data_IF_118176645654
#
_entry.id   IF_118176645654
#
_cell.length_a   1.000
_cell.length_b   1.000
_cell.length_c   1.000
_cell.angle_alpha   90.00
_cell.angle_beta   90.00
_cell.angle_gamma   90.00
#
_symmetry.space_group_name_H-M   'P 1'
#
loop_
_entity.id
_entity.type
_entity.pdbx_description
1 polymer ?
#
# COMPACT_ATOMS: atom_id res chain seq x y z
N UNK A 1 -26.08 -0.64 -15.72
CA UNK A 1 -24.69 -1.42 -16.49
C UNK A 1 -23.38 -1.74 -15.34
N UNK A 2 -23.10 -3.40 -15.83
CA UNK A 2 -22.41 -3.67 -14.71
C UNK A 2 -20.76 -2.50 -15.31
N UNK A 3 -20.37 -2.16 -14.55
CA UNK A 3 -18.68 -1.53 -14.62
C UNK A 3 -18.27 -2.99 -14.81
N UNK A 4 -16.98 -2.47 -16.02
CA UNK A 4 -15.98 -3.64 -16.30
C UNK A 4 -14.75 -3.39 -14.89
N UNK A 5 -13.84 -4.31 -14.93
CA UNK A 5 -12.69 -3.91 -14.38
C UNK A 5 -11.71 -3.21 -14.69
N UNK A 6 -11.66 -3.16 -16.26
CA UNK A 6 -10.52 -1.85 -16.41
C UNK A 6 -11.15 -0.77 -16.63
N UNK A 7 -12.70 -0.35 -16.10
CA UNK A 7 -13.07 1.03 -15.91
C UNK A 7 -12.84 1.31 -14.33
N UNK A 8 -12.83 0.62 -13.54
CA UNK A 8 -12.73 0.16 -12.22
C UNK A 8 -11.06 0.67 -12.07
N UNK A 9 -10.23 0.06 -12.77
CA UNK A 9 -8.77 0.26 -12.62
C UNK A 9 -8.05 2.06 -13.16
N UNK A 10 -8.88 2.27 -14.26
CA UNK A 10 -8.66 3.60 -14.53
C UNK A 10 -9.14 4.42 -13.68
N UNK A 11 -9.91 4.47 -12.90
CA UNK A 11 -10.49 5.04 -11.48
C UNK A 11 -9.71 5.14 -10.32
N UNK A 12 -9.30 3.95 -10.13
CA UNK A 12 -8.18 3.38 -9.09
C UNK A 12 -6.31 4.51 -9.20
N UNK A 13 -6.35 4.47 -10.68
CA UNK A 13 -5.03 4.96 -11.40
C UNK A 13 -5.01 6.13 -10.70
N UNK A 14 -6.54 7.27 -11.68
CA UNK A 14 -6.54 8.89 -11.27
C UNK A 14 -6.94 8.76 -9.78
N UNK A 15 -7.26 7.61 -8.62
CA UNK A 15 -7.08 8.23 -7.20
C UNK A 15 -5.62 8.01 -6.73
N UNK A 16 -5.17 7.03 -7.24
CA UNK A 16 -3.19 7.20 -6.60
C UNK A 16 -2.89 8.43 -7.10
N UNK A 17 -3.02 8.76 -8.23
CA UNK A 17 -2.39 9.91 -8.83
C UNK A 17 -2.81 11.19 -7.89
N UNK A 18 -3.78 11.36 -7.37
CA UNK A 18 -4.48 12.38 -6.22
C UNK A 18 -3.88 11.56 -4.90
N UNK A 19 -3.42 10.40 -4.80
CA UNK A 19 -2.49 10.23 -3.81
C UNK A 19 -0.83 10.73 -3.63
N UNK A 20 -0.46 10.63 -4.71
CA UNK A 20 1.56 11.09 -5.11
C UNK A 20 0.61 12.39 -4.87
N UNK A 21 0.22 13.45 -5.66
CA UNK A 21 -0.51 14.51 -5.27
C UNK A 21 0.17 15.02 -3.89
N UNK A 22 -1.59 14.53 -3.30
CA UNK A 22 -1.31 14.97 -1.89
C UNK A 22 0.24 14.35 -0.95
N UNK A 23 0.41 13.55 -1.12
CA UNK A 23 1.81 13.21 -0.44
C UNK A 23 3.10 14.18 -0.90
N UNK A 24 3.20 14.56 -2.16
CA UNK A 24 4.14 15.10 -2.16
C UNK A 24 4.09 16.32 -1.87
N UNK A 25 3.01 17.23 -1.69
CA UNK A 25 2.88 17.98 -0.86
C UNK A 25 3.12 18.46 0.51
N UNK A 26 2.51 17.24 1.06
CA UNK A 26 2.99 16.82 2.43
C UNK A 26 4.56 16.53 2.68
N UNK A 27 5.16 15.85 2.33
CA UNK A 27 6.63 15.55 2.10
C UNK A 27 7.22 17.01 1.61
N UNK A 28 7.30 17.72 0.59
CA UNK A 28 7.54 18.68 0.38
C UNK A 28 7.80 19.85 1.50
N UNK A 29 6.40 19.91 2.40
CA UNK A 29 6.28 20.70 3.27
C UNK A 29 6.75 20.21 4.47
N UNK A 30 7.19 19.32 4.79
CA UNK A 30 8.05 18.68 5.52
C UNK A 30 10.03 18.83 5.82
N UNK A 31 9.85 18.73 4.37
CA UNK A 31 11.23 18.95 3.78
C UNK A 31 11.88 17.09 3.90
N UNK A 32 11.20 16.53 3.80
CA UNK A 32 11.20 14.69 3.26
C UNK A 32 11.24 14.41 2.34
N UNK A 33 13.23 14.04 2.04
CA UNK A 33 13.36 13.23 0.62
C UNK A 33 13.22 11.69 1.13
N UNK A 34 13.19 10.92 0.25
CA UNK A 34 14.07 9.51 0.55
C UNK A 34 15.00 9.05 -0.24
N UNK A 35 15.72 9.96 -1.09
CA UNK A 35 16.90 10.03 -0.90
C UNK A 35 18.12 9.65 -0.25
N UNK A 36 18.93 8.62 -0.57
CA UNK A 36 19.40 8.39 0.46
C UNK A 36 19.42 7.53 2.09
N UNK A 37 18.10 7.01 2.05
CA UNK A 37 17.50 6.87 3.49
C UNK A 37 18.25 5.57 3.46
N UNK A 38 18.70 5.15 4.58
CA UNK A 38 18.97 4.17 5.05
C UNK A 38 17.72 3.10 5.37
N UNK A 39 16.93 3.47 6.04
CA UNK A 39 15.69 2.54 6.21
C UNK A 39 14.73 2.07 5.07
N UNK A 40 14.66 1.31 4.46
CA UNK A 40 13.88 1.43 3.50
C UNK A 40 12.39 1.11 4.04
N UNK A 41 11.26 1.49 3.34
CA UNK A 41 9.95 1.26 3.87
C UNK A 41 9.48 -0.01 3.59
N UNK A 42 10.16 -0.30 2.29
CA UNK A 42 9.74 -1.77 1.89
C UNK A 42 9.85 -2.82 3.08
N UNK A 43 10.82 -2.71 4.21
CA UNK A 43 10.73 -3.44 5.10
C UNK A 43 9.53 -2.81 5.95
N UNK A 44 8.43 -2.44 5.90
CA UNK A 44 7.55 -2.40 6.66
C UNK A 44 6.65 -3.31 7.01
N UNK A 45 6.53 -4.08 7.65
CA UNK A 45 5.30 -4.85 7.74
C UNK A 45 3.48 -4.71 7.73
N UNK A 46 3.20 -4.82 6.20
CA UNK A 46 1.86 -4.18 6.05
C UNK A 46 0.79 -5.27 5.14
N UNK A 47 -0.21 -4.88 6.28
CA UNK A 47 -2.07 -5.40 5.63
C UNK A 47 -2.64 -4.97 4.34
N UNK A 48 -3.29 -5.30 3.76
CA UNK A 48 -3.99 -4.67 2.49
C UNK A 48 -5.06 -5.15 2.75
N UNK A 49 -6.35 -4.49 2.18
CA UNK A 49 -7.68 -4.77 2.81
C UNK A 49 -8.67 -4.95 1.60
N UNK A 50 -7.94 -5.00 0.25
CA UNK A 50 -9.17 -4.45 -0.52
C UNK A 50 -8.62 -5.31 -1.87
N UNK A 51 -9.63 -5.77 -2.20
CA UNK A 51 -9.43 -6.93 -3.96
C UNK A 51 -9.78 -6.08 -4.99
N UNK A 52 -9.92 -5.17 -4.84
CA UNK A 52 -9.38 -4.15 -5.99
C UNK A 52 -8.42 -3.77 -6.23
N UNK A 53 -7.49 -3.41 -4.89
CA UNK A 53 -6.10 -3.14 -5.09
C UNK A 53 -5.22 -4.51 -5.39
N UNK A 54 -6.15 -5.64 -4.99
CA UNK A 54 -5.14 -6.88 -5.16
C UNK A 54 -5.31 -7.25 -6.77
N UNK A 55 -6.56 -7.33 -7.14
CA UNK A 55 -6.73 -7.61 -8.93
C UNK A 55 -5.67 -6.34 -9.38
N UNK A 56 -5.72 -5.05 -9.12
CA UNK A 56 -4.68 -4.20 -9.25
C UNK A 56 -3.25 -4.22 -9.50
N UNK A 57 -2.53 -5.10 -8.73
CA UNK A 57 -1.52 -5.30 -8.38
C UNK A 57 -1.44 -6.44 -9.54
N UNK A 58 -2.08 -7.66 -9.47
CA UNK A 58 -1.85 -8.50 -10.37
C UNK A 58 -1.88 -8.32 -12.06
N UNK A 59 -2.69 -6.86 -12.24
CA UNK A 59 -2.63 -6.91 -13.45
C UNK A 59 -1.29 -6.00 -13.73
N UNK A 60 -0.67 -5.43 -12.84
CA UNK A 60 0.63 -5.11 -13.09
C UNK A 60 1.47 -6.51 -13.28
N UNK A 61 1.47 -7.39 -12.76
CA UNK A 61 2.41 -8.54 -12.48
C UNK A 61 1.88 -8.86 -13.81
N UNK A 62 0.94 -9.52 -13.99
CA UNK A 62 0.50 -10.08 -15.81
C UNK A 62 0.95 -9.56 -17.00
N UNK A 63 1.66 -8.00 -17.23
CA UNK A 63 2.09 -6.83 -17.72
C UNK A 63 3.49 -6.78 -17.95
N UNK A 64 4.54 -7.95 -17.30
CA UNK A 64 5.60 -7.66 -16.72
C UNK A 64 5.66 -9.13 -17.61
N UNK A 65 7.52 -9.34 -18.36
CA UNK A 65 7.73 -10.63 -18.37
C UNK A 65 7.91 -11.73 -17.31
N UNK A 66 7.79 -12.85 -18.48
CA UNK A 66 7.19 -14.27 -17.24
C UNK A 66 8.53 -14.22 -16.03
N UNK A 67 9.63 -14.32 -16.74
CA UNK A 67 10.89 -15.07 -15.93
C UNK A 67 10.73 -13.94 -14.53
N UNK A 68 10.27 -12.60 -14.74
CA UNK A 68 10.66 -11.50 -13.67
C UNK A 68 8.95 -11.67 -12.77
N UNK A 69 7.94 -11.73 -13.04
CA UNK A 69 7.05 -12.25 -12.66
C UNK A 69 7.29 -13.56 -11.43
N UNK A 70 7.64 -14.62 -11.96
CA UNK A 70 8.16 -15.90 -11.31
C UNK A 70 9.49 -15.21 -10.20
N UNK A 71 9.78 -14.39 -10.45
CA UNK A 71 11.20 -14.07 -9.37
C UNK A 71 10.55 -13.53 -8.24
N UNK A 72 9.16 -12.60 -8.37
CA UNK A 72 8.83 -12.16 -7.45
C UNK A 72 8.02 -12.78 -6.61
N UNK A 73 7.57 -13.57 -7.61
CA UNK A 73 6.90 -14.79 -7.00
C UNK A 73 7.60 -15.71 -5.69
N UNK A 74 8.81 -16.40 -6.11
CA UNK A 74 10.06 -16.80 -5.55
C UNK A 74 10.38 -15.96 -4.30
N UNK A 75 10.62 -14.78 -4.49
CA UNK A 75 10.81 -13.88 -3.78
C UNK A 75 9.82 -13.56 -2.40
N UNK A 76 8.42 -13.44 -2.89
CA UNK A 76 7.05 -13.77 -1.95
C UNK A 76 7.04 -14.62 -1.09
N UNK A 77 7.29 -15.86 -1.75
CA UNK A 77 7.40 -17.11 -0.87
C UNK A 77 8.17 -17.01 0.01
N UNK A 78 10.11 -16.46 -0.21
CA UNK A 78 10.97 -16.41 1.01
C UNK A 78 10.79 -15.54 1.82
N UNK A 79 9.69 -14.09 1.59
CA UNK A 79 9.48 -13.08 2.43
C UNK A 79 8.09 -14.01 3.30
N UNK A 80 7.42 -14.73 2.95
CA UNK A 80 6.61 -15.46 3.62
C UNK A 80 6.96 -16.44 4.66
N UNK A 81 8.07 -17.22 4.48
CA UNK A 81 8.82 -18.16 5.44
C UNK A 81 9.32 -16.98 6.75
N UNK A 82 10.33 -16.42 6.40
CA UNK A 82 11.27 -15.36 6.89
C UNK A 82 10.09 -14.29 8.20
N UNK A 83 9.00 -14.04 7.48
CA UNK A 83 8.09 -13.42 8.30
C UNK A 83 7.52 -13.82 9.19
N UNK A 84 6.79 -15.44 8.93
CA UNK A 84 7.04 -16.36 9.56
C UNK A 84 7.40 -16.93 11.09
N UNK A 85 8.36 -16.94 10.55
CA UNK A 85 9.94 -16.96 11.42
C UNK A 85 9.71 -16.27 12.44
N UNK A 86 9.74 -14.14 12.40
CA UNK A 86 10.15 -13.69 13.01
C UNK A 86 8.59 -13.50 13.89
N UNK A 87 7.81 -13.77 13.38
CA UNK A 87 6.31 -13.50 13.97
C UNK A 87 6.10 -14.59 15.35
N UNK A 88 6.92 -15.73 14.74
CA UNK A 88 6.73 -17.13 15.25
C UNK A 88 7.91 -16.93 17.35
N UNK A 89 8.90 -16.27 16.75
CA UNK A 89 9.30 -15.27 18.07
C UNK A 89 9.13 -14.17 18.56
N UNK A 90 7.82 -13.94 18.26
CA UNK A 90 7.22 -12.69 18.54
C UNK A 90 7.54 -11.29 18.28
N UNK A 91 8.17 -11.26 17.09
CA UNK A 91 8.91 -10.48 16.55
C UNK A 91 8.32 -9.61 15.66
N UNK A 92 8.45 -8.41 15.21
CA UNK A 92 7.47 -7.82 14.05
C UNK A 92 8.48 -7.76 13.23
N UNK A 93 7.87 -8.64 11.80
CA UNK A 93 8.88 -8.70 10.20
C UNK A 93 9.32 -7.50 9.99
N UNK A 94 10.68 -7.46 9.53
CA UNK A 94 10.88 -6.00 8.69
C UNK A 94 12.06 -6.97 7.06
N UNK A 95 10.91 -7.81 7.01
CA UNK A 95 11.72 -8.71 5.62
C UNK A 95 11.31 -7.76 4.44
N UNK A 96 12.09 -7.32 3.90
CA UNK A 96 12.18 -6.27 2.41
C UNK A 96 10.62 -7.27 1.57
N UNK A 97 10.37 -6.30 0.90
CA UNK A 97 9.20 -6.69 0.10
C UNK A 97 9.89 -7.06 -1.04
N UNK A 98 8.92 -8.12 -1.55
CA UNK A 98 9.51 -9.12 -2.58
C UNK A 98 9.50 -8.11 -4.37
N UNK A 99 8.68 -7.25 -3.95
CA UNK A 99 8.78 -6.67 -5.22
C UNK A 99 9.78 -5.03 -4.93
N UNK A 100 10.69 -5.19 -4.21
CA UNK A 100 11.92 -4.14 -4.07
C UNK A 100 13.00 -5.04 -5.41
N UNK A 101 13.28 -3.72 -5.93
CA UNK A 101 14.38 -3.61 -6.85
C UNK A 101 15.45 -3.15 -6.49
N UNK A 102 16.47 -2.94 -5.63
CA UNK A 102 17.50 -2.06 -5.63
C UNK A 102 17.59 -0.60 -5.11
N UNK A 103 16.13 -0.85 -3.61
CA UNK A 103 15.25 0.34 -3.44
C UNK A 103 14.27 0.82 -4.31
N UNK A 104 13.89 0.61 -5.22
CA UNK A 104 12.73 0.70 -6.03
C UNK A 104 11.60 -0.23 -5.88
N UNK A 105 10.50 0.22 -6.30
CA UNK A 105 9.16 -1.01 -6.45
C UNK A 105 9.33 -1.08 -7.94
N UNK A 106 9.27 -2.51 -8.28
CA UNK A 106 9.18 -3.23 -9.52
C UNK A 106 7.88 -3.15 -10.18
N UNK A 107 6.84 -2.56 -9.36
CA UNK A 107 5.22 -1.97 -10.13
C UNK A 107 4.89 -1.08 -9.46
N UNK A 108 5.27 0.26 -9.92
CA UNK A 108 5.46 1.40 -8.99
C UNK A 108 4.03 2.06 -9.32
N UNK A 109 3.57 1.57 -10.82
CA UNK A 109 2.70 2.41 -11.31
C UNK A 109 1.37 1.38 -10.26
N UNK A 110 1.64 0.29 -9.84
CA UNK A 110 0.13 -0.24 -8.91
C UNK A 110 0.98 -0.76 -7.64
N UNK A 111 1.37 0.19 -6.89
CA UNK A 111 1.91 0.24 -5.25
C UNK A 111 0.59 0.43 -5.15
N UNK A 112 0.35 -0.24 -3.72
CA UNK A 112 -1.05 0.02 -2.98
C UNK A 112 -0.78 1.12 -1.79
N UNK A 113 -2.54 1.76 -1.76
CA UNK A 113 -2.54 2.61 -1.21
C UNK A 113 -1.64 3.13 -0.05
N UNK A 114 -1.48 1.68 1.22
CA UNK A 114 -0.96 1.85 1.80
C UNK A 114 0.52 2.21 1.68
N UNK A 115 1.34 1.96 0.81
CA UNK A 115 2.52 2.13 0.43
C UNK A 115 2.76 3.09 0.00
N UNK A 116 1.98 3.93 -0.91
CA UNK A 116 2.03 5.39 -1.29
C UNK A 116 2.27 6.21 -0.56
N UNK A 117 1.24 6.10 0.90
CA UNK A 117 0.97 7.11 2.20
C UNK A 117 2.25 7.22 3.22
N UNK A 118 2.81 5.97 3.02
CA UNK A 118 3.93 5.40 4.14
C UNK A 118 4.80 6.63 3.96
N UNK A 119 4.96 7.62 4.49
CA UNK A 119 6.23 8.26 4.88
C UNK A 119 6.26 9.75 5.66
N UNK A 120 4.51 10.19 5.39
CA UNK A 120 4.48 11.42 5.92
C UNK A 120 3.71 10.87 6.88
N UNK A 121 3.55 12.21 7.91
CA UNK A 121 2.35 12.30 9.26
C UNK A 121 1.26 12.02 8.25
N UNK A 122 -0.01 11.17 8.56
CA UNK A 122 -1.00 11.34 8.15
C UNK A 122 -1.99 11.18 9.16
N UNK A 123 -3.66 11.34 9.07
CA UNK A 123 -4.89 11.28 9.75
C UNK A 123 -5.99 10.58 8.90
N UNK A 124 -6.52 10.31 9.88
CA UNK A 124 -7.74 9.18 8.87
C UNK A 124 -8.97 9.86 10.04
N UNK A 125 -9.82 10.55 9.47
CA UNK A 125 -11.72 10.58 10.56
C UNK A 125 -12.81 9.40 10.47
N UNK A 126 -13.00 8.51 11.08
CA UNK A 126 -13.87 7.45 10.98
C UNK A 126 -15.10 8.29 10.91
N UNK A 127 -16.23 7.38 10.60
CA UNK A 127 -17.47 7.95 10.59
C UNK A 127 -18.25 8.35 12.28
N UNK A 128 -17.55 8.15 13.25
CA UNK A 128 -17.65 8.07 14.58
C UNK A 128 -17.46 9.27 14.99
N UNK A 129 -16.54 9.92 14.20
CA UNK A 129 -15.12 11.65 14.96
C UNK A 129 -14.44 11.21 15.04
N UNK A 130 -14.24 9.42 15.75
CA UNK A 130 -12.53 9.05 16.28
C UNK A 130 -11.32 9.54 14.89
N UNK A 131 -10.45 10.14 15.63
CA UNK A 131 -9.09 10.14 14.36
C UNK A 131 -8.17 9.28 14.98
N UNK A 132 -7.60 8.84 13.74
CA UNK A 132 -6.98 7.76 13.93
C UNK A 132 -5.63 8.38 13.37
N UNK A 133 -4.31 8.76 13.58
CA UNK A 133 -3.40 9.32 13.26
C UNK A 133 -1.95 8.22 12.74
N UNK A 134 -1.28 8.48 12.10
CA UNK A 134 0.24 7.45 11.85
C UNK A 134 1.23 8.85 11.84
N UNK A 135 1.86 8.59 12.48
CA UNK A 135 3.14 9.52 12.67
C UNK A 135 4.04 9.75 11.26
N UNK A 136 3.44 8.52 10.38
CA UNK A 136 4.87 9.09 8.96
C UNK A 136 6.15 7.92 9.34
N UNK A 137 7.23 7.65 8.16
CA UNK A 137 8.01 6.83 8.91
C UNK A 137 9.12 7.93 10.00
N UNK A 138 10.25 6.74 10.34
CA UNK A 138 11.30 7.39 11.27
C UNK A 138 11.63 8.49 10.88
N UNK A 139 11.99 8.47 9.79
CA UNK A 139 12.60 9.78 9.01
C UNK A 139 11.37 11.25 9.28
N UNK A 140 10.33 10.66 8.75
CA UNK A 140 9.37 11.87 9.29
C UNK A 140 9.14 12.34 10.49
N UNK A 141 9.09 11.24 11.48
CA UNK A 141 9.39 11.44 12.87
C UNK A 141 10.31 12.55 13.47
N UNK A 142 11.41 12.17 12.59
CA UNK A 142 12.89 12.75 13.12
C UNK A 142 12.32 14.56 12.50
N UNK A 143 11.91 14.89 11.61
CA UNK A 143 11.45 16.32 10.97
C UNK A 143 10.69 16.68 11.80
N UNK A 144 9.83 16.01 12.45
CA UNK A 144 8.49 16.54 13.04
C UNK A 144 9.26 16.78 14.65
N UNK A 145 9.94 16.60 15.13
CA UNK A 145 10.54 16.22 16.26
C UNK A 145 10.54 17.67 17.10
N UNK A 146 9.66 18.13 17.74
CA UNK A 146 10.06 19.14 18.69
C UNK A 146 9.49 20.42 18.03
N UNK A 147 8.59 20.15 16.55
CA UNK A 147 7.74 21.08 16.22
C UNK A 147 6.29 20.88 16.45
N UNK A 148 5.27 21.42 17.03
CA UNK A 148 3.96 21.62 17.17
C UNK A 148 3.12 21.94 15.67
N UNK A 149 3.78 22.82 14.43
CA UNK A 149 3.30 22.81 13.24
C UNK A 149 3.90 21.98 12.39
N UNK A 150 3.51 21.04 11.90
CA UNK A 150 3.91 20.48 10.13
C UNK A 150 2.66 19.83 9.59
N UNK A 151 3.30 19.61 8.49
CA UNK A 151 1.69 19.56 7.55
C UNK A 151 1.79 17.86 7.64
N UNK A 152 0.19 17.63 8.16
CA UNK A 152 -0.48 16.20 8.32
C UNK A 152 -1.68 16.37 6.72
N UNK A 153 -1.47 14.65 6.57
CA UNK A 153 -1.92 14.64 5.36
C UNK A 153 -3.08 13.74 5.79
N UNK A 154 -4.51 14.88 5.62
CA UNK A 154 -6.08 13.54 5.44
C UNK A 154 -6.26 12.89 4.45
N UNK A 155 -6.27 11.73 4.98
CA UNK A 155 -6.45 10.69 4.31
C UNK A 155 -8.19 10.04 3.78
N UNK A 156 -8.79 10.78 5.00
CA UNK A 156 -10.18 10.32 5.07
C UNK A 156 -10.84 10.03 3.73
N UNK A 157 -11.03 11.20 2.69
CA UNK A 157 -11.30 11.62 1.06
C UNK A 157 -10.86 10.13 0.32
N UNK A 158 -9.40 9.63 0.55
CA UNK A 158 -8.85 9.16 -0.11
C UNK A 158 -9.26 7.63 0.18
N UNK A 159 -9.52 7.11 1.45
CA UNK A 159 -9.85 5.73 2.05
C UNK A 159 -11.77 5.78 1.74
N UNK A 160 -12.55 6.80 1.52
CA UNK A 160 -13.92 7.02 0.88
C UNK A 160 -13.55 6.33 -0.44
N UNK A 161 -12.92 6.97 -1.13
CA UNK A 161 -12.80 6.76 -2.62
C UNK A 161 -12.25 5.17 -2.89
N UNK A 162 -11.18 4.74 -2.31
CA UNK A 162 -11.39 3.55 -2.09
C UNK A 162 -12.07 2.59 -1.81
N UNK A 163 -12.87 2.81 -0.84
CA UNK A 163 -13.80 1.90 -0.65
C UNK A 163 -14.85 2.12 -1.41
N UNK A 164 -15.28 2.88 -2.47
CA UNK A 164 -16.40 2.85 -3.36
C UNK A 164 -15.64 2.01 -4.45
N UNK A 165 -14.50 2.26 -4.66
CA UNK A 165 -14.22 1.62 -5.92
C UNK A 165 -14.23 0.31 -5.04
N UNK A 166 -13.98 -0.31 -4.16
CA UNK A 166 -13.92 -1.99 -3.43
C UNK A 166 -15.55 -2.33 -3.83
N UNK A 167 -16.57 -1.60 -3.67
CA UNK A 167 -17.70 -2.03 -4.02
C UNK A 167 -18.19 -2.00 -5.12
N UNK A 168 -17.65 -0.77 -6.08
CA UNK A 168 -18.23 -1.03 -7.27
C UNK A 168 -17.35 -2.09 -8.33
N UNK A 169 -16.02 -2.71 -8.03
CA UNK A 169 -15.48 -4.02 -8.49
C UNK A 169 -15.75 -5.11 -7.82
N UNK A 170 -16.94 -5.21 -6.48
CA UNK A 170 -17.19 -6.50 -6.37
C UNK A 170 -18.92 -6.77 -6.50
N UNK A 171 -19.55 -5.33 -6.24
CA UNK A 171 -20.66 -5.80 -6.46
C UNK A 171 -21.63 -6.72 -5.70
N UNK A 172 -22.32 -7.32 -6.14
CA UNK A 172 -23.13 -8.29 -5.47
C UNK A 172 -21.96 -9.18 -4.39
N UNK A 173 -20.89 -9.23 -4.69
CA UNK A 173 -19.68 -10.37 -4.34
C UNK A 173 -19.32 -9.73 -3.20
N UNK A 174 -19.47 -8.85 -2.50
CA UNK A 174 -18.92 -8.19 -1.73
C UNK A 174 -19.74 -8.68 -0.19
N UNK A 175 -20.78 -8.87 -0.40
CA UNK A 175 -21.64 -10.03 0.87
C UNK A 175 -21.06 -11.03 0.80
N UNK A 176 -20.02 -11.94 -0.44
CA UNK A 176 -19.94 -13.26 0.08
C UNK A 176 -18.73 -13.40 -0.06
N UNK A 177 -17.33 -12.91 -0.34
CA UNK A 177 -16.17 -12.63 -0.47
C UNK A 177 -16.09 -12.84 0.96
N UNK A 178 -14.60 -13.23 1.74
CA UNK A 178 -14.19 -13.27 3.24
C UNK A 178 -13.39 -11.95 3.35
N UNK A 179 -13.47 -10.80 4.12
CA UNK A 179 -12.58 -9.58 4.53
C UNK A 179 -10.93 -10.32 3.70
N UNK A 180 -10.58 -9.12 3.18
CA UNK A 180 -8.61 -9.20 3.03
C UNK A 180 -8.29 -8.72 4.05
N UNK A 181 -7.18 -9.37 4.39
CA UNK A 181 -5.90 -8.74 5.59
C UNK A 181 -4.62 -9.16 4.65
N UNK A 182 -4.49 -9.09 4.21
CA UNK A 182 -3.16 -10.01 3.49
C UNK A 182 -2.24 -8.97 3.17
N UNK A 183 -1.18 -9.18 3.55
CA UNK A 183 0.39 -8.52 3.43
C UNK A 183 0.85 -8.42 1.74
N UNK A 184 1.05 -7.97 1.10
CA UNK A 184 1.43 -8.01 -0.72
C UNK A 184 2.41 -9.74 -0.86
N UNK A 185 2.95 -9.96 0.22
CA UNK A 185 3.85 -11.27 -0.36
C UNK A 185 2.43 -12.31 -0.66
N UNK A 186 0.96 -12.00 0.51
CA UNK A 186 0.46 -12.70 0.32
C UNK A 186 -0.30 -12.97 -0.77
N UNK A 187 -0.87 -11.63 -1.34
CA UNK A 187 -0.96 -11.68 -2.65
C UNK A 187 -0.79 -11.94 -3.80
N UNK A 188 0.49 -12.05 -3.71
CA UNK A 188 1.33 -12.57 -4.55
C UNK A 188 0.96 -14.32 -4.95
N UNK A 189 1.68 -14.32 -3.53
CA UNK A 189 1.45 -15.86 -3.45
C UNK A 189 -0.01 -16.52 -3.78
N UNK A 190 -0.72 -15.83 -3.34
CA UNK A 190 -2.20 -16.49 -3.47
C UNK A 190 -2.73 -16.63 -4.99
N UNK A 191 -2.17 -15.80 -6.44
CA UNK A 191 -3.03 -15.41 -7.48
C UNK A 191 -3.50 -14.24 -7.36
N UNK A 192 -3.70 -14.12 -8.42
CA UNK A 192 -5.19 -13.63 -8.48
C UNK A 192 -6.12 -13.79 -8.26
N UNK A 193 -6.94 -12.22 -7.45
CA UNK A 193 -8.31 -12.97 -6.48
C UNK A 193 -9.35 -13.30 -7.04
N UNK A 194 -9.90 -12.67 -8.38
CA UNK A 194 -11.14 -13.24 -9.05
C UNK A 194 -10.97 -13.40 -10.66
#
# INVERSE_FOLDING_TARGET
>A
MKTTPQAVFRKLAALYERMGIAYDAAAQGLGLSCSGCADNCCRSFFQHHTYVEWAYLWQGLEAMPEDRRQEYERRAAAYLREAREALDRGERPAVMCPLNDDGLCGVYSHRLMICRLHGVPTVTVRPDGGRQTFPGCFRSQELCAGREDFPVLDRTALYRDLARLEMEFLGSRLRQLPRVDLTLAEMIVSGKPL
#
